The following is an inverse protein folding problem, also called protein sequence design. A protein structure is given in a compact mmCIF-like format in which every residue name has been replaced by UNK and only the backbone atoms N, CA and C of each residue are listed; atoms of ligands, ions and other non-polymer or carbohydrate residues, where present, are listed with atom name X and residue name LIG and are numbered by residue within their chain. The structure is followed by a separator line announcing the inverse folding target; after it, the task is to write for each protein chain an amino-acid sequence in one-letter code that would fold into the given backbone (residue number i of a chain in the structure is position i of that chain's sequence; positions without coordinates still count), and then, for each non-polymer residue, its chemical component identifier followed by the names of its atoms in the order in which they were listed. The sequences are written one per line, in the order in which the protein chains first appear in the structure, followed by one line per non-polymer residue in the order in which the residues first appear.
data_IF_928819675443
#
_entry.id   IF_928819675443
#
_cell.length_a   1.000
_cell.length_b   1.000
_cell.length_c   1.000
_cell.angle_alpha   90.00
_cell.angle_beta   90.00
_cell.angle_gamma   90.00
#
_symmetry.space_group_name_H-M   'P 1'
#
loop_
_entity.id
_entity.type
_entity.pdbx_description
1 polymer ?
#
# COMPACT_ATOMS: atom_id res chain seq x y z
N UNK A 1 -37.11 24.79 -16.66
CA UNK A 1 -37.45 23.44 -15.49
C UNK A 1 -35.71 24.07 -15.24
N UNK A 2 -35.51 24.88 -14.08
CA UNK A 2 -34.44 25.43 -13.66
C UNK A 2 -33.51 23.92 -12.55
N UNK A 3 -32.30 23.43 -13.16
CA UNK A 3 -31.69 22.59 -12.25
C UNK A 3 -31.62 23.31 -10.84
N UNK A 4 -32.39 22.66 -10.02
CA UNK A 4 -32.08 22.94 -9.04
C UNK A 4 -30.63 22.39 -8.27
N UNK A 5 -29.89 23.50 -8.67
CA UNK A 5 -28.16 22.84 -8.19
C UNK A 5 -28.07 22.61 -6.82
N UNK A 6 -28.60 21.92 -5.91
CA UNK A 6 -28.21 21.67 -4.59
C UNK A 6 -26.79 22.38 -3.94
N UNK A 7 -26.83 23.16 -3.09
CA UNK A 7 -25.82 24.24 -2.92
C UNK A 7 -24.35 22.97 -2.59
N UNK A 8 -23.38 22.99 -2.98
CA UNK A 8 -22.63 22.01 -2.59
C UNK A 8 -21.92 22.10 -0.99
N UNK A 9 -21.51 20.93 -0.14
CA UNK A 9 -21.29 21.11 0.69
C UNK A 9 -20.30 20.28 1.53
N UNK A 10 -19.89 21.19 2.46
CA UNK A 10 -18.24 21.11 2.87
C UNK A 10 -18.06 20.06 3.83
N UNK A 11 -17.33 19.36 3.52
CA UNK A 11 -16.76 18.22 3.95
C UNK A 11 -15.22 18.67 4.59
N UNK A 12 -14.77 18.26 5.69
CA UNK A 12 -13.32 18.05 6.11
C UNK A 12 -12.83 16.74 6.35
N UNK A 13 -11.55 16.08 5.80
CA UNK A 13 -10.84 15.36 5.94
C UNK A 13 -9.43 15.81 6.87
N UNK A 14 -9.54 15.09 7.69
CA UNK A 14 -8.31 15.06 8.70
C UNK A 14 -6.91 13.87 8.35
N UNK A 15 -6.21 14.15 8.52
CA UNK A 15 -5.11 12.95 8.76
C UNK A 15 -3.99 13.70 9.23
N UNK A 16 -3.56 13.23 10.62
CA UNK A 16 -2.47 13.72 11.32
C UNK A 16 -0.97 12.66 10.66
N UNK A 17 -0.69 13.34 9.84
CA UNK A 17 0.20 12.12 8.73
C UNK A 17 0.45 13.33 7.90
N UNK A 18 1.56 12.70 6.95
CA UNK A 18 1.89 13.52 5.51
C UNK A 18 0.29 12.73 4.70
N UNK A 19 -0.37 13.58 3.97
CA UNK A 19 -1.46 13.32 2.75
C UNK A 19 -0.73 12.64 1.57
N UNK A 20 0.16 12.83 1.34
CA UNK A 20 0.85 12.06 0.00
C UNK A 20 0.92 10.76 0.29
N UNK A 21 1.17 10.12 1.57
CA UNK A 21 0.96 8.91 2.01
C UNK A 21 0.20 8.15 2.51
N UNK A 22 -1.41 8.64 2.64
CA UNK A 22 -2.52 8.62 3.11
C UNK A 22 -3.25 8.59 1.71
N UNK A 23 -2.89 7.04 0.91
CA UNK A 23 -3.48 6.91 -0.26
C UNK A 23 -5.33 6.85 -0.47
N UNK A 24 -5.47 5.77 0.87
CA UNK A 24 -7.10 5.73 1.28
C UNK A 24 -7.89 7.24 1.38
N UNK A 25 -7.21 8.23 2.44
CA UNK A 25 -7.85 9.36 2.80
C UNK A 25 -8.07 10.38 1.56
N UNK A 26 -6.88 10.30 0.70
CA UNK A 26 -7.33 11.07 -0.56
C UNK A 26 -8.22 10.37 -1.66
N UNK A 27 -8.35 9.00 -1.22
CA UNK A 27 -9.50 8.48 -2.43
C UNK A 27 -11.19 8.74 -1.83
N UNK A 28 -10.86 8.49 -0.65
CA UNK A 28 -12.11 9.59 -0.11
C UNK A 28 -12.28 10.83 -0.31
N UNK A 29 -11.61 11.77 -0.34
CA UNK A 29 -11.53 12.91 -0.73
C UNK A 29 -12.04 13.34 -2.74
N UNK A 30 -11.39 12.37 -3.24
CA UNK A 30 -11.94 12.13 -4.48
C UNK A 30 -13.10 11.84 -5.25
N UNK A 31 -13.52 10.89 -4.07
CA UNK A 31 -14.92 10.36 -4.32
C UNK A 31 -16.05 11.33 -3.26
N UNK A 32 -15.58 12.22 -1.94
CA UNK A 32 -16.59 12.86 -1.95
C UNK A 32 -16.37 13.93 -2.83
N UNK A 33 -15.76 14.76 -3.96
CA UNK A 33 -15.41 15.64 -4.68
C UNK A 33 -16.24 15.22 -6.18
N UNK A 34 -16.40 14.13 -6.36
CA UNK A 34 -17.42 13.84 -7.33
C UNK A 34 -18.91 13.53 -6.88
N UNK A 35 -19.24 13.54 -5.97
CA UNK A 35 -20.39 13.48 -5.09
C UNK A 35 -20.67 15.21 -4.68
N UNK A 36 -20.47 16.04 -5.43
CA UNK A 36 -20.88 17.54 -4.87
C UNK A 36 -20.31 18.00 -3.58
N UNK A 37 -19.14 17.80 -3.10
CA UNK A 37 -18.87 18.19 -1.94
C UNK A 37 -17.84 19.29 -2.52
N UNK A 38 -17.52 20.12 -1.45
CA UNK A 38 -16.52 20.45 -1.24
C UNK A 38 -15.53 20.32 0.16
N UNK A 39 -14.24 20.03 -0.24
CA UNK A 39 -13.58 19.28 0.38
C UNK A 39 -12.40 19.85 1.11
N UNK A 40 -12.29 20.12 2.47
CA UNK A 40 -10.87 21.02 3.09
C UNK A 40 -10.27 19.15 3.66
N UNK A 41 -8.79 19.09 3.53
CA UNK A 41 -8.09 18.62 3.85
C UNK A 41 -6.75 18.95 4.88
N UNK A 42 -6.94 18.90 6.28
CA UNK A 42 -5.91 19.19 7.13
C UNK A 42 -5.07 17.59 7.36
N UNK A 43 -3.85 18.32 7.35
CA UNK A 43 -2.49 17.06 7.22
C UNK A 43 -1.53 17.20 7.13
N UNK A 44 -0.32 17.08 7.01
CA UNK A 44 1.03 17.00 6.12
C UNK A 44 1.43 17.32 5.16
N UNK A 45 2.07 17.88 4.57
CA UNK A 45 2.37 17.79 2.70
C UNK A 45 3.65 17.81 2.44
N UNK A 46 4.42 16.67 3.15
CA UNK A 46 5.74 16.27 3.07
C UNK A 46 5.76 15.72 1.45
N UNK A 47 4.81 14.98 1.04
CA UNK A 47 4.68 14.56 -0.26
C UNK A 47 3.69 14.70 -1.15
N UNK A 48 3.77 14.89 -2.74
CA UNK A 48 2.88 15.22 -3.62
C UNK A 48 1.30 14.69 -3.35
N UNK A 49 0.41 15.40 -3.08
CA UNK A 49 -0.92 14.84 -3.35
C UNK A 49 -1.32 14.05 -4.52
N UNK A 50 -2.40 13.27 -4.88
CA UNK A 50 -3.07 13.13 -5.87
C UNK A 50 -3.34 14.69 -6.87
N UNK A 51 -2.79 14.08 -8.07
CA UNK A 51 -2.80 15.60 -9.04
C UNK A 51 -4.38 15.64 -9.31
N UNK A 52 -5.10 14.79 -8.97
CA UNK A 52 -6.53 14.96 -9.24
C UNK A 52 -7.44 16.19 -8.17
N UNK A 53 -6.56 15.80 -7.23
CA UNK A 53 -7.05 16.88 -5.99
C UNK A 53 -6.61 17.91 -5.95
N UNK A 54 -5.34 18.24 -6.62
CA UNK A 54 -4.37 19.49 -6.72
C UNK A 54 -5.26 20.30 -7.73
N UNK A 55 -6.07 19.61 -9.07
CA UNK A 55 -6.68 20.08 -10.26
C UNK A 55 -7.62 20.46 -10.20
N UNK A 56 -8.57 20.49 -8.40
CA UNK A 56 -9.76 20.75 -8.21
C UNK A 56 -9.49 21.98 -7.15
N UNK A 57 -8.89 22.75 -7.09
CA UNK A 57 -8.32 24.11 -6.48
C UNK A 57 -9.27 25.37 -6.04
N UNK A 58 -10.74 24.37 -6.60
CA UNK A 58 -12.17 25.85 -6.52
C UNK A 58 -12.96 24.62 -5.34
N UNK A 59 -12.87 23.33 -5.03
CA UNK A 59 -13.39 22.69 -4.88
C UNK A 59 -12.74 21.78 -3.69
N UNK A 60 -11.61 21.40 -3.48
CA UNK A 60 -10.25 21.09 -2.70
C UNK A 60 -9.53 21.90 -2.47
N UNK A 61 -9.33 22.38 -1.46
CA UNK A 61 -8.45 22.81 -0.42
C UNK A 61 -7.48 22.40 0.81
N UNK A 62 -6.25 22.46 0.91
CA UNK A 62 -5.06 21.61 1.92
C UNK A 62 -4.56 22.46 3.01
N UNK A 63 -4.93 21.95 3.92
CA UNK A 63 -4.62 23.20 5.00
C UNK A 63 -3.53 22.03 5.69
N UNK A 64 -2.27 22.72 5.53
CA UNK A 64 -1.22 22.33 6.31
C UNK A 64 -0.64 22.59 7.65
N UNK A 65 -0.05 21.37 8.38
CA UNK A 65 -0.32 21.58 9.60
C UNK A 65 1.30 21.94 9.68
N UNK A 66 1.49 22.74 11.16
CA UNK A 66 2.99 23.19 10.94
C UNK A 66 3.70 21.87 11.74
N UNK A 67 4.64 21.84 11.11
CA UNK A 67 5.45 20.78 11.29
C UNK A 67 5.91 20.94 13.24
N UNK A 68 6.34 19.77 13.50
CA UNK A 68 6.37 19.93 15.01
C UNK A 68 7.57 19.84 15.24
N UNK A 69 8.65 21.33 15.76
CA UNK A 69 9.70 21.65 15.25
C UNK A 69 10.63 20.65 16.64
N UNK A 70 12.13 20.55 15.97
CA UNK A 70 13.16 19.81 17.15
C UNK A 70 13.82 19.74 18.33
N UNK A 71 13.24 19.79 19.11
CA UNK A 71 13.80 20.07 20.53
C UNK A 71 14.46 19.10 21.18
N UNK A 72 15.43 19.48 21.87
CA UNK A 72 16.46 18.77 22.63
C UNK A 72 15.76 18.19 23.80
N UNK A 73 15.03 17.73 23.84
CA UNK A 73 13.98 17.02 24.97
C UNK A 73 14.26 15.83 25.49
N UNK A 74 14.04 15.05 26.96
CA UNK A 74 13.46 13.16 27.05
C UNK A 74 12.34 12.75 25.66
N UNK A 75 12.99 11.55 25.79
CA UNK A 75 12.14 10.86 25.05
C UNK A 75 10.59 11.17 25.55
N UNK A 76 10.07 11.11 26.71
CA UNK A 76 9.13 11.32 27.39
C UNK A 76 8.36 12.60 27.26
N UNK A 77 9.38 13.98 27.18
CA UNK A 77 9.24 15.11 27.29
C UNK A 77 9.02 15.49 25.74
N UNK A 78 10.03 14.91 24.66
CA UNK A 78 9.52 14.90 23.52
C UNK A 78 7.65 14.70 22.89
N UNK A 79 7.43 13.61 23.68
CA UNK A 79 6.15 13.07 23.30
C UNK A 79 5.20 14.16 23.87
N UNK A 80 5.36 14.50 24.74
CA UNK A 80 4.42 15.40 25.68
C UNK A 80 4.27 16.73 24.63
N UNK A 81 5.33 17.16 24.07
CA UNK A 81 5.63 18.25 23.42
C UNK A 81 4.76 17.99 22.40
N UNK A 82 5.31 16.98 21.61
CA UNK A 82 4.89 17.03 19.96
C UNK A 82 3.35 16.67 20.18
N UNK A 83 2.15 16.47 21.36
CA UNK A 83 1.45 16.15 21.74
C UNK A 83 0.32 17.18 21.79
N UNK A 84 0.81 18.10 22.72
CA UNK A 84 0.56 19.90 22.66
C UNK A 84 0.60 20.03 21.37
N UNK A 85 1.92 20.16 20.55
CA UNK A 85 2.31 21.35 19.97
C UNK A 85 0.70 20.80 18.01
N UNK A 86 1.26 19.58 17.84
CA UNK A 86 -0.29 18.99 17.26
C UNK A 86 -1.92 19.41 17.42
N UNK A 87 -1.87 19.35 19.16
CA UNK A 87 -2.99 19.46 19.37
C UNK A 87 -3.40 21.36 19.00
N UNK A 88 -2.96 22.16 19.09
CA UNK A 88 -2.87 23.35 18.86
C UNK A 88 -2.58 24.08 17.39
N UNK A 89 -1.37 23.15 16.96
CA UNK A 89 -1.61 22.93 15.21
C UNK A 89 -3.17 22.51 14.42
N UNK A 90 -3.58 21.38 14.65
CA UNK A 90 -4.44 21.26 14.60
C UNK A 90 -5.92 21.79 14.97
N UNK A 91 -6.38 22.13 15.92
CA UNK A 91 -7.21 23.31 16.39
C UNK A 91 -7.04 24.54 15.80
N UNK A 92 -5.83 24.94 15.55
CA UNK A 92 -5.89 26.41 14.70
C UNK A 92 -6.60 25.66 13.10
N UNK A 93 -5.51 25.00 12.36
CA UNK A 93 -6.55 24.36 11.08
C UNK A 93 -7.82 24.27 10.99
N UNK A 94 -8.36 23.11 12.07
CA UNK A 94 -9.91 23.39 12.04
C UNK A 94 -10.63 25.01 12.15
N UNK A 95 -10.08 25.67 12.62
CA UNK A 95 -10.76 26.96 13.29
C UNK A 95 -10.49 27.78 12.10
N UNK A 96 -9.56 27.14 11.22
CA UNK A 96 -9.74 28.46 9.90
C UNK A 96 -10.37 27.62 8.60
N UNK A 97 -10.75 26.63 8.41
CA UNK A 97 -11.93 25.64 7.56
C UNK A 97 -13.40 26.57 7.38
N UNK A 98 -13.79 26.39 6.53
CA UNK A 98 -15.12 26.31 6.92
C UNK A 98 -15.97 25.55 7.53
N UNK A 99 -16.93 26.00 8.08
CA UNK A 99 -17.76 25.02 8.96
C UNK A 99 -18.11 23.74 8.23
N UNK A 100 -17.77 22.60 8.14
CA UNK A 100 -17.74 21.12 7.05
C UNK A 100 -19.45 20.77 8.24
N UNK A 101 -20.23 19.90 7.41
CA UNK A 101 -21.21 19.06 7.61
C UNK A 101 -20.54 17.96 8.71
N UNK A 102 -19.46 17.39 7.91
CA UNK A 102 -18.80 16.07 8.71
C UNK A 102 -17.54 16.23 8.74
N UNK A 103 -17.04 15.98 9.43
CA UNK A 103 -15.49 14.90 9.35
C UNK A 103 -15.22 14.14 9.04
N UNK A 104 -14.21 13.55 8.57
CA UNK A 104 -13.70 12.34 8.21
C UNK A 104 -12.17 12.24 8.80
N UNK A 105 -12.18 11.07 10.00
CA UNK A 105 -10.89 10.88 10.46
C UNK A 105 -10.02 10.13 10.33
N UNK A 106 -9.02 9.88 9.92
CA UNK A 106 -8.03 8.73 10.14
C UNK A 106 -7.21 8.31 10.79
N UNK A 107 -7.70 7.55 11.58
CA UNK A 107 -7.03 6.71 12.71
C UNK A 107 -6.23 5.74 12.49
N UNK A 108 -4.99 5.66 12.64
CA UNK A 108 -4.30 6.24 13.84
C UNK A 108 -3.61 7.28 13.06
N UNK A 109 -2.71 8.23 13.42
CA UNK A 109 -2.89 8.90 15.40
C UNK A 109 -4.38 9.10 15.79
N UNK A 110 -4.78 8.36 17.23
CA UNK A 110 -5.93 8.68 17.76
C UNK A 110 -5.84 9.84 18.97
N UNK A 111 -4.28 9.62 19.00
CA UNK A 111 -4.14 10.91 19.96
C UNK A 111 -2.52 12.07 19.25
N UNK A 112 -3.42 13.43 19.06
CA UNK A 112 -4.05 13.79 20.22
C UNK A 112 -5.68 14.44 19.29
N UNK A 113 -5.53 13.48 18.19
CA UNK A 113 -6.59 13.31 16.68
C UNK A 113 -8.05 13.58 17.40
N UNK A 114 -8.33 12.79 17.66
CA UNK A 114 -9.87 11.56 17.83
C UNK A 114 -10.46 12.69 19.18
N UNK A 115 -9.67 13.28 20.29
CA UNK A 115 -9.42 14.52 21.20
C UNK A 115 -10.31 15.59 20.58
N UNK A 116 -9.51 16.01 19.60
CA UNK A 116 -9.74 17.38 19.11
C UNK A 116 -10.93 17.59 18.16
N UNK A 117 -10.82 16.55 17.48
CA UNK A 117 -11.89 16.60 16.19
C UNK A 117 -13.06 16.25 16.99
N UNK A 118 -13.18 15.67 17.88
CA UNK A 118 -15.00 15.48 18.62
C UNK A 118 -14.94 16.67 19.27
N UNK A 119 -14.24 17.62 20.08
CA UNK A 119 -14.75 18.80 20.52
C UNK A 119 -15.38 19.84 19.40
N UNK A 120 -13.88 19.87 18.23
CA UNK A 120 -14.02 20.74 17.71
C UNK A 120 -15.94 20.21 17.18
N UNK A 121 -16.12 18.53 16.70
CA UNK A 121 -17.33 18.73 16.52
C UNK A 121 -18.61 18.69 16.77
N UNK A 122 -18.03 19.10 18.50
CA UNK A 122 -19.28 19.42 19.69
C UNK A 122 -19.67 20.90 19.45
N UNK A 123 -18.50 21.46 19.12
CA UNK A 123 -18.79 23.33 19.16
C UNK A 123 -19.44 23.36 17.63
N UNK A 124 -18.80 23.08 16.64
CA UNK A 124 -19.29 23.37 15.52
C UNK A 124 -20.75 22.75 15.24
N UNK A 125 -21.22 21.74 15.63
CA UNK A 125 -22.46 21.04 15.36
C UNK A 125 -22.37 19.92 14.10
N UNK A 126 -21.15 19.64 14.23
CA UNK A 126 -20.71 18.80 12.72
C UNK A 126 -20.66 17.09 13.22
N UNK A 127 -20.42 16.75 11.91
CA UNK A 127 -20.77 14.91 12.38
C UNK A 127 -19.33 14.85 12.29
N UNK A 128 -19.01 13.41 13.40
CA UNK A 128 -17.75 12.97 13.16
C UNK A 128 -17.70 11.38 12.80
N UNK A 129 -17.03 11.28 11.56
CA UNK A 129 -16.95 9.71 11.17
C UNK A 129 -15.00 9.57 11.84
N UNK A 130 -14.67 8.48 11.64
CA UNK A 130 -13.71 7.69 11.78
C UNK A 130 -13.45 7.12 11.03
N UNK A 131 -12.56 6.76 10.09
CA UNK A 131 -12.13 5.72 9.47
C UNK A 131 -10.37 4.77 10.37
N UNK A 132 -10.86 3.53 10.66
CA UNK A 132 -10.34 2.89 11.27
C UNK A 132 -8.92 1.59 10.09
N UNK A 133 -8.20 1.88 10.77
CA UNK A 133 -7.01 1.29 10.01
C UNK A 133 -5.91 0.69 10.80
N UNK A 134 -5.65 1.16 11.73
CA UNK A 134 -5.21 0.43 12.72
C UNK A 134 -5.29 0.85 14.44
N UNK A 135 -4.87 0.75 14.95
CA UNK A 135 -4.63 1.37 16.73
C UNK A 135 -3.50 1.98 16.58
N UNK A 136 -3.80 3.48 17.71
CA UNK A 136 -2.16 4.19 18.09
C UNK A 136 -1.80 3.60 19.06
N UNK A 137 -2.33 2.86 20.17
CA UNK A 137 -1.43 1.95 21.14
C UNK A 137 -0.89 1.09 20.47
N UNK A 138 -1.34 0.17 19.69
CA UNK A 138 -0.24 -0.76 19.20
C UNK A 138 0.87 -0.21 18.43
N UNK A 139 0.42 0.74 17.39
CA UNK A 139 1.97 1.65 16.62
C UNK A 139 2.96 2.13 17.80
N UNK A 140 1.94 2.68 19.12
CA UNK A 140 2.84 3.35 20.07
C UNK A 140 3.75 2.25 21.02
N UNK A 141 3.42 0.82 20.85
CA UNK A 141 4.13 -0.47 21.73
C UNK A 141 4.83 -0.51 21.08
N UNK A 142 5.00 -0.40 19.14
CA UNK A 142 6.42 -0.84 18.63
C UNK A 142 7.58 0.00 18.89
N UNK A 143 7.24 1.18 19.46
CA UNK A 143 8.85 1.87 20.20
C UNK A 143 8.70 1.77 21.37
N UNK A 144 8.06 1.11 22.03
CA UNK A 144 8.38 0.55 23.87
C UNK A 144 8.80 -0.37 23.92
N UNK A 145 9.88 -0.45 24.90
CA UNK A 145 10.48 -1.73 25.66
C UNK A 145 9.41 -2.35 26.36
N UNK A 146 8.61 -2.17 26.58
CA UNK A 146 7.13 -3.15 27.55
C UNK A 146 6.46 -3.46 26.65
N UNK A 147 6.31 -3.09 25.24
CA UNK A 147 4.89 -3.01 24.11
C UNK A 147 3.52 -2.25 24.67
N UNK A 148 3.04 -3.08 24.73
CA UNK A 148 1.68 -2.96 25.23
C UNK A 148 1.46 -2.46 26.92
N UNK A 149 2.35 -3.66 27.32
CA UNK A 149 2.36 -3.12 29.07
C UNK A 149 2.65 -2.23 29.62
N UNK A 150 3.16 -1.41 28.89
CA UNK A 150 3.87 0.28 29.43
C UNK A 150 2.52 0.85 29.33
N UNK A 151 2.39 1.58 30.88
CA UNK A 151 1.35 2.65 30.95
C UNK A 151 0.89 3.73 30.13
N UNK A 152 1.68 4.39 29.07
CA UNK A 152 1.46 5.30 28.28
C UNK A 152 0.57 4.29 27.76
N UNK A 153 1.01 3.17 26.65
CA UNK A 153 0.19 2.43 25.87
C UNK A 153 -0.82 2.00 26.43
N UNK A 154 -1.37 1.51 27.96
CA UNK A 154 -2.46 1.66 28.45
C UNK A 154 -3.47 2.58 28.35
N UNK A 155 -2.62 4.16 28.93
CA UNK A 155 -3.39 5.11 28.78
C UNK A 155 -3.88 5.33 27.44
N UNK A 156 -3.08 5.35 26.40
CA UNK A 156 -3.06 5.65 25.05
C UNK A 156 -4.56 5.05 24.05
N UNK A 157 -4.54 3.71 24.70
CA UNK A 157 -5.75 2.70 24.30
C UNK A 157 -7.27 3.03 25.02
N UNK A 158 -6.97 3.52 26.30
CA UNK A 158 -8.37 4.30 27.06
C UNK A 158 -8.82 5.23 26.28
N UNK A 159 -7.86 6.37 26.08
CA UNK A 159 -8.20 7.70 25.15
C UNK A 159 -8.80 7.38 23.80
N UNK A 160 -8.02 6.46 22.72
CA UNK A 160 -8.78 6.00 21.66
C UNK A 160 -10.17 5.13 22.27
N UNK A 161 -10.02 4.53 22.99
CA UNK A 161 -11.25 3.75 23.04
C UNK A 161 -12.51 4.35 23.67
N UNK A 162 -12.30 5.70 24.44
CA UNK A 162 -13.20 6.74 25.20
C UNK A 162 -13.82 7.46 23.85
N UNK A 163 -12.59 8.18 23.11
CA UNK A 163 -12.77 9.41 22.14
C UNK A 163 -13.54 8.39 20.66
N UNK A 164 -13.12 7.69 20.94
CA UNK A 164 -13.35 6.45 19.26
C UNK A 164 -14.97 6.08 19.35
N UNK A 165 -15.32 6.13 20.71
CA UNK A 165 -17.00 5.42 20.52
C UNK A 165 -17.89 6.39 20.79
N UNK A 166 -17.08 8.11 20.58
CA UNK A 166 -17.94 8.88 20.40
C UNK A 166 -18.77 9.74 18.72
N UNK A 167 -17.80 9.15 18.00
CA UNK A 167 -18.43 9.09 16.63
C UNK A 167 -19.43 8.99 15.98
N UNK A 168 -20.26 9.43 15.09
CA UNK A 168 -21.46 9.24 14.48
C UNK A 168 -21.48 8.22 13.82
N UNK A 169 -20.49 8.04 12.69
CA UNK A 169 -19.85 6.82 12.29
C UNK A 169 -19.25 6.07 11.92
N UNK A 170 -18.45 4.99 11.26
CA UNK A 170 -17.32 4.36 11.13
C UNK A 170 -17.21 3.52 9.76
N UNK A 171 -15.85 3.65 9.75
CA UNK A 171 -14.98 2.91 8.56
C UNK A 171 -14.11 1.80 9.32
N UNK A 172 -14.29 0.80 8.61
CA UNK A 172 -12.40 0.28 9.09
C UNK A 172 -12.59 -0.79 7.80
N UNK A 173 -11.43 -1.34 7.65
CA UNK A 173 -10.32 -2.10 6.87
C UNK A 173 -10.70 -3.08 6.67
N UNK A 174 -10.80 -4.09 7.72
CA UNK A 174 -11.67 -5.71 7.89
C UNK A 174 -12.42 -5.74 8.10
N UNK A 175 -12.58 -6.78 8.24
CA UNK A 175 -14.20 -7.78 9.15
C UNK A 175 -13.60 -8.28 10.42
N UNK A 176 -12.43 -8.89 10.58
CA UNK A 176 -12.23 -8.63 11.56
C UNK A 176 -11.35 -7.56 12.22
N UNK A 177 -11.26 -6.20 12.18
CA UNK A 177 -11.51 -5.04 12.73
C UNK A 177 -12.79 -4.70 13.07
N UNK A 178 -13.56 -4.75 12.68
CA UNK A 178 -15.03 -4.73 12.37
C UNK A 178 -15.49 -5.33 13.97
N UNK A 179 -15.17 -6.87 13.71
CA UNK A 179 -15.32 -7.50 14.67
C UNK A 179 -15.12 -7.17 16.35
N UNK A 180 -13.92 -7.25 15.75
CA UNK A 180 -12.73 -6.68 17.11
C UNK A 180 -13.29 -5.07 17.99
N UNK A 181 -14.02 -4.16 17.05
CA UNK A 181 -14.53 -2.77 17.67
C UNK A 181 -15.60 -2.86 18.45
N UNK A 182 -16.26 -3.93 17.89
CA UNK A 182 -17.70 -4.41 18.15
C UNK A 182 -17.80 -4.94 19.17
N UNK A 183 -16.69 -5.92 19.66
CA UNK A 183 -16.34 -7.21 20.88
C UNK A 183 -15.95 -5.90 21.76
N UNK A 184 -14.44 -5.84 21.47
CA UNK A 184 -13.39 -5.25 22.55
C UNK A 184 -13.13 -3.47 22.58
N UNK A 185 -14.29 -2.49 21.65
CA UNK A 185 -14.35 -1.14 21.80
C UNK A 185 -16.02 -0.67 22.16
N UNK A 186 -16.75 -2.03 21.66
CA UNK A 186 -18.02 -1.98 22.45
C UNK A 186 -18.78 -0.69 20.99
N UNK A 187 -17.97 -0.48 19.97
CA UNK A 187 -18.35 0.56 18.95
C UNK A 187 -19.62 -0.98 17.81
N UNK A 188 -20.69 0.02 17.60
CA UNK A 188 -21.65 -0.72 16.54
C UNK A 188 -21.47 -0.21 15.85
N UNK A 189 -22.12 -0.79 14.55
CA UNK A 189 -22.64 0.13 13.18
C UNK A 189 -21.47 0.02 12.69
N UNK A 190 -20.50 -0.32 12.84
CA UNK A 190 -18.97 -0.23 11.94
C UNK A 190 -19.34 -0.71 10.31
N UNK A 191 -19.20 0.08 9.48
CA UNK A 191 -18.81 -0.36 8.03
C UNK A 191 -17.59 -0.73 7.72
N UNK A 192 -17.23 -2.01 7.02
CA UNK A 192 -16.05 -2.89 6.37
C UNK A 192 -16.46 -2.19 5.52
N UNK A 193 -14.71 -1.12 5.06
CA UNK A 193 -14.62 -0.19 3.83
C UNK A 193 -13.48 -1.24 3.62
N UNK A 194 -13.59 -1.98 2.43
CA UNK A 194 -12.02 -2.59 1.99
C UNK A 194 -11.47 -1.74 1.14
N UNK A 195 -9.83 -1.90 1.17
CA UNK A 195 -9.11 -1.32 0.42
C UNK A 195 -9.51 -1.74 -0.79
N UNK A 196 -9.72 -1.15 -2.19
CA UNK A 196 -10.02 -1.55 -3.39
C UNK A 196 -8.80 -0.86 -4.36
N UNK A 197 -8.27 -1.73 -5.62
CA UNK A 197 -7.24 -1.03 -6.56
C UNK A 197 -7.67 0.29 -7.03
N UNK A 198 -7.39 1.43 -7.69
CA UNK A 198 -7.86 2.53 -8.36
C UNK A 198 -7.76 1.75 -9.41
N UNK A 199 -7.86 2.94 -10.86
CA UNK A 199 -8.16 2.13 -12.06
C UNK A 199 -6.69 2.63 -12.69
N UNK A 200 -5.51 3.08 -12.32
CA UNK A 200 -4.23 2.90 -12.33
C UNK A 200 -3.47 2.09 -12.09
N UNK A 201 -3.83 0.95 -11.08
CA UNK A 201 -3.10 -0.52 -11.07
C UNK A 201 -4.22 -1.48 -11.35
N UNK A 202 -3.66 -2.02 -13.24
CA UNK A 202 -4.36 -2.77 -13.97
C UNK A 202 -3.50 -3.50 -14.74
N UNK A 203 -3.84 -4.52 -15.32
CA UNK A 203 -3.27 -5.40 -16.33
C UNK A 203 -2.56 -4.39 -17.10
N UNK A 204 -1.11 -4.60 -17.94
CA UNK A 204 -0.64 -4.08 -19.23
C UNK A 204 -0.26 -5.09 -20.31
N UNK A 205 -0.51 -4.78 -21.71
CA UNK A 205 -0.12 -5.60 -22.66
C UNK A 205 1.44 -5.39 -22.96
N UNK A 206 2.01 -6.84 -23.53
CA UNK A 206 3.59 -6.44 -23.38
C UNK A 206 4.02 -5.40 -24.04
N UNK A 207 3.67 -4.60 -25.42
CA UNK A 207 4.46 -3.75 -25.42
C UNK A 207 4.71 -2.60 -24.29
N UNK A 208 3.57 -2.18 -23.18
CA UNK A 208 4.27 -1.48 -22.46
C UNK A 208 4.64 -2.40 -21.40
N UNK A 209 4.73 -3.49 -21.48
CA UNK A 209 6.26 -4.39 -20.58
C UNK A 209 7.10 -3.98 -21.23
N UNK A 210 7.63 -4.04 -22.27
CA UNK A 210 8.78 -3.53 -23.03
C UNK A 210 9.40 -2.44 -23.30
N UNK A 211 8.22 -1.46 -23.04
CA UNK A 211 8.50 0.02 -23.21
C UNK A 211 9.43 0.47 -21.68
N UNK A 212 8.91 -0.23 -20.46
CA UNK A 212 9.07 -0.30 -19.24
C UNK A 212 10.43 -0.81 -18.93
N UNK A 213 10.93 -1.95 -19.49
CA UNK A 213 11.79 -3.09 -19.72
C UNK A 213 13.18 -2.46 -20.31
N UNK A 214 12.50 -1.66 -21.33
CA UNK A 214 13.46 -0.30 -22.27
C UNK A 214 14.20 0.81 -21.48
N UNK A 215 12.74 1.53 -20.97
CA UNK A 215 13.34 2.67 -19.90
C UNK A 215 14.22 2.41 -18.65
N UNK A 216 14.05 1.03 -18.05
CA UNK A 216 15.13 0.65 -17.20
C UNK A 216 16.53 0.20 -17.39
N UNK A 217 16.60 -0.57 -18.78
CA UNK A 217 17.41 -1.13 -19.19
C UNK A 217 19.16 -0.10 -19.08
N UNK A 218 18.19 1.23 -19.85
CA UNK A 218 18.92 2.67 -19.65
C UNK A 218 19.67 3.13 -18.35
N UNK A 219 19.18 2.48 -17.19
CA UNK A 219 19.79 2.53 -15.27
C UNK A 219 20.23 1.56 -15.04
N UNK A 220 20.26 0.36 -15.72
CA UNK A 220 20.43 -1.06 -14.95
C UNK A 220 20.68 -2.07 -15.73
N UNK A 221 21.59 -2.69 -15.76
CA UNK A 221 22.27 -3.76 -16.57
C UNK A 221 21.63 -5.50 -16.53
N UNK A 222 21.07 -5.26 -15.45
CA UNK A 222 19.88 -6.57 -15.28
C UNK A 222 18.78 -6.56 -16.45
N UNK A 223 17.94 -5.24 -17.03
CA UNK A 223 17.45 -5.40 -18.04
C UNK A 223 18.10 -5.52 -19.08
N UNK A 224 18.88 -5.21 -19.41
CA UNK A 224 19.92 -5.20 -20.79
C UNK A 224 19.91 -6.84 -21.25
N UNK A 225 20.00 -6.65 -22.80
CA UNK A 225 19.87 -8.31 -23.05
C UNK A 225 21.37 -8.20 -23.32
N UNK A 226 21.32 -9.06 -22.86
CA UNK A 226 22.89 -10.13 -23.16
C UNK A 226 23.73 -9.84 -25.04
N UNK A 227 24.56 -8.92 -24.94
CA UNK A 227 24.90 -8.75 -26.48
C UNK A 227 25.26 -10.33 -27.47
N UNK A 228 24.00 -10.09 -28.16
CA UNK A 228 24.39 -11.43 -29.17
C UNK A 228 24.60 -10.50 -30.58
N UNK A 229 25.68 -10.62 -30.98
CA UNK A 229 26.23 -9.73 -32.51
C UNK A 229 25.24 -10.21 -33.83
N UNK A 230 24.57 -11.15 -33.74
CA UNK A 230 23.49 -11.69 -34.42
C UNK A 230 22.00 -10.81 -34.15
N UNK A 231 21.91 -10.19 -33.50
CA UNK A 231 20.38 -9.48 -33.49
C UNK A 231 19.63 -9.13 -34.30
N UNK A 232 20.62 -8.56 -35.42
CA UNK A 232 20.04 -7.94 -36.89
C UNK A 232 20.18 -9.20 -37.87
N UNK A 233 20.52 -10.25 -37.77
CA UNK A 233 20.25 -11.67 -38.11
C UNK A 233 18.98 -12.35 -38.01
N UNK A 234 19.02 -11.93 -36.85
CA UNK A 234 17.55 -12.69 -36.52
C UNK A 234 16.38 -11.76 -36.87
N UNK A 235 16.21 -10.34 -37.02
CA UNK A 235 15.47 -9.43 -37.16
C UNK A 235 14.97 -9.01 -35.73
N UNK A 236 15.59 -8.55 -35.40
CA UNK A 236 15.35 -8.11 -33.71
C UNK A 236 15.64 -6.93 -33.97
N UNK A 237 14.65 -5.81 -33.69
CA UNK A 237 14.84 -4.02 -33.24
C UNK A 237 15.28 -3.59 -32.19
N UNK A 238 14.72 -4.44 -31.04
CA UNK A 238 14.98 -3.65 -29.86
C UNK A 238 15.00 -5.21 -29.02
N UNK A 239 16.32 -5.29 -28.04
CA UNK A 239 15.55 -6.41 -26.65
C UNK A 239 15.92 -5.95 -25.54
N UNK A 240 15.35 -6.16 -24.32
CA UNK A 240 16.24 -6.43 -22.91
C UNK A 240 16.17 -8.02 -22.32
N UNK A 241 16.34 -8.05 -21.08
CA UNK A 241 16.75 -9.46 -20.69
C UNK A 241 15.59 -10.09 -20.73
N UNK A 242 14.14 -9.42 -21.12
CA UNK A 242 13.04 -9.98 -20.92
C UNK A 242 11.77 -10.37 -22.05
N UNK A 243 11.95 -9.66 -23.03
CA UNK A 243 11.16 -9.63 -24.35
C UNK A 243 11.97 -9.04 -25.02
N UNK A 244 11.48 -9.52 -26.56
CA UNK A 244 12.22 -8.77 -27.95
C UNK A 244 11.08 -8.05 -28.98
N UNK A 245 11.16 -6.82 -29.33
CA UNK A 245 11.15 -6.27 -30.81
C UNK A 245 11.03 -6.67 -32.22
N UNK A 246 10.82 -7.14 -32.82
CA UNK A 246 10.85 -7.44 -34.51
C UNK A 246 11.02 -6.24 -35.03
N UNK A 247 11.72 -6.59 -36.75
CA UNK A 247 11.14 -5.38 -37.53
C UNK A 247 10.07 -5.37 -37.74
N UNK A 248 9.07 -6.25 -37.49
CA UNK A 248 7.85 -6.05 -38.12
C UNK A 248 6.99 -5.46 -37.10
N UNK A 249 7.74 -4.56 -35.90
CA UNK A 249 7.15 -4.02 -34.27
C UNK A 249 6.23 -4.85 -33.78
N UNK A 250 6.51 -6.47 -33.78
CA UNK A 250 5.77 -7.57 -32.98
C UNK A 250 6.75 -7.89 -31.64
N UNK A 251 6.15 -7.67 -30.45
CA UNK A 251 6.87 -8.03 -29.46
C UNK A 251 6.21 -8.96 -28.78
N UNK A 252 7.17 -10.01 -28.23
CA UNK A 252 7.04 -11.01 -28.11
C UNK A 252 8.34 -11.16 -26.24
N UNK A 253 7.42 -12.38 -25.48
CA UNK A 253 8.52 -13.01 -24.69
C UNK A 253 10.19 -13.70 -25.18
N UNK A 254 11.43 -13.66 -24.58
CA UNK A 254 11.89 -14.19 -24.75
C UNK A 254 11.93 -15.62 -24.04
N UNK A 255 12.02 -16.95 -24.96
CA UNK A 255 11.76 -18.68 -24.52
C UNK A 255 12.72 -18.34 -23.14
N UNK A 256 13.79 -17.87 -22.91
CA UNK A 256 14.56 -18.07 -21.44
C UNK A 256 14.60 -17.17 -20.91
N UNK A 257 13.83 -16.51 -20.93
CA UNK A 257 13.99 -15.07 -19.76
C UNK A 257 14.43 -15.29 -18.58
N UNK A 258 14.74 -14.33 -18.06
CA UNK A 258 14.67 -14.33 -16.97
C UNK A 258 13.78 -14.08 -16.24
N UNK A 259 13.15 -14.69 -14.52
CA UNK A 259 11.78 -14.36 -13.89
C UNK A 259 12.08 -12.86 -13.13
N UNK A 260 11.24 -12.19 -13.01
CA UNK A 260 10.71 -11.07 -12.11
C UNK A 260 9.87 -11.34 -10.90
N UNK A 261 11.06 -10.87 -9.65
CA UNK A 261 9.95 -11.28 -8.30
C UNK A 261 10.25 -9.58 -7.88
N UNK A 262 9.47 -9.17 -7.45
CA UNK A 262 9.04 -8.02 -7.19
C UNK A 262 8.20 -7.22 -5.45
N UNK A 263 9.14 -6.55 -5.09
CA UNK A 263 8.54 -6.45 -3.65
C UNK A 263 8.75 -4.54 -3.57
N UNK A 264 6.98 -4.42 -2.74
CA UNK A 264 7.22 -2.47 -2.29
C UNK A 264 7.53 -3.11 -0.51
N UNK A 265 8.04 -1.49 -0.13
CA UNK A 265 8.65 -1.64 1.12
C UNK A 265 9.01 -0.10 1.41
N UNK A 266 8.86 -0.27 2.54
CA UNK A 266 8.77 1.37 3.19
C UNK A 266 10.51 0.73 4.04
N UNK A 267 11.09 -0.22 3.84
CA UNK A 267 11.83 -0.28 4.84
C UNK A 267 12.26 -0.28 5.96
N UNK A 268 11.27 -0.85 6.91
CA UNK A 268 10.89 -0.23 7.84
C UNK A 268 11.35 -1.24 8.91
N UNK A 269 11.46 -1.64 10.05
CA UNK A 269 12.02 -2.44 10.68
C UNK A 269 10.73 -3.60 11.23
N UNK A 270 9.49 -3.27 10.80
CA UNK A 270 8.21 -4.30 10.57
C UNK A 270 8.63 -5.36 9.43
N UNK A 271 8.90 -4.80 8.38
CA UNK A 271 9.30 -5.63 7.20
C UNK A 271 10.85 -6.44 7.76
N UNK A 272 10.49 -7.79 8.20
CA UNK A 272 11.73 -8.49 8.25
C UNK A 272 12.23 -8.87 6.20
N UNK A 273 12.64 -8.57 6.11
CA UNK A 273 13.29 -8.44 5.17
C UNK A 273 14.82 -9.59 5.29
N UNK A 274 15.05 -10.22 6.68
CA UNK A 274 15.97 -11.67 6.95
C UNK A 274 15.00 -12.78 5.84
N UNK A 275 13.89 -12.50 6.30
CA UNK A 275 13.23 -14.04 5.54
C UNK A 275 13.02 -13.82 4.10
N UNK A 276 13.19 -12.84 2.95
CA UNK A 276 13.25 -13.08 1.91
C UNK A 276 14.49 -13.13 1.39
N UNK A 277 15.89 -12.39 2.07
CA UNK A 277 17.04 -12.75 1.96
C UNK A 277 17.37 -14.15 1.64
N UNK A 278 16.77 -14.86 3.10
CA UNK A 278 17.28 -16.39 3.32
C UNK A 278 16.35 -16.99 2.29
N UNK A 279 15.11 -16.72 2.14
CA UNK A 279 14.62 -17.50 1.03
C UNK A 279 15.07 -17.43 -0.56
N UNK A 280 15.36 -16.50 -1.13
CA UNK A 280 16.17 -16.10 -2.09
C UNK A 280 17.55 -16.96 -1.79
N UNK A 281 18.40 -17.19 -0.82
CA UNK A 281 19.37 -17.50 -0.95
C UNK A 281 19.31 -19.32 -1.02
N UNK A 282 18.18 -19.62 -0.17
CA UNK A 282 17.51 -21.35 -0.44
C UNK A 282 17.06 -21.16 -2.10
N UNK A 283 16.24 -20.29 -3.00
CA UNK A 283 16.60 -20.55 -4.15
C UNK A 283 17.84 -20.70 -5.31
N UNK A 284 18.58 -19.47 -5.01
CA UNK A 284 20.16 -19.81 -5.68
C UNK A 284 20.63 -20.84 -4.99
N UNK A 285 20.67 -21.66 -4.50
CA UNK A 285 21.21 -23.08 -4.03
C UNK A 285 20.59 -24.12 -4.87
N UNK A 286 19.34 -23.52 -4.79
CA UNK A 286 18.16 -25.13 -5.70
C UNK A 286 18.84 -24.73 -6.71
N UNK A 287 18.81 -23.80 -7.96
CA UNK A 287 18.79 -23.32 -8.96
C UNK A 287 20.04 -23.50 -9.62
N UNK A 288 21.77 -23.59 -8.83
CA UNK A 288 22.44 -23.83 -8.63
C UNK A 288 22.83 -25.53 -9.05
N UNK A 289 21.91 -26.25 -8.06
CA UNK A 289 21.57 -27.70 -8.53
C UNK A 289 21.37 -28.04 -9.76
N UNK A 290 20.04 -27.51 -9.95
CA UNK A 290 19.02 -27.93 -11.43
C UNK A 290 19.34 -27.03 -11.73
N UNK A 291 20.23 -26.35 -12.44
CA UNK A 291 20.58 -25.21 -13.69
C UNK A 291 19.25 -25.01 -14.68
N UNK A 292 19.12 -25.93 -15.26
CA UNK A 292 17.96 -26.24 -16.29
C UNK A 292 16.74 -25.97 -15.81
N UNK A 293 16.42 -26.43 -15.01
CA UNK A 293 15.06 -26.60 -14.18
C UNK A 293 14.47 -24.94 -13.90
N UNK A 294 15.63 -24.38 -13.58
CA UNK A 294 15.43 -22.31 -12.96
C UNK A 294 15.93 -21.51 -13.86
N UNK A 295 15.18 -20.58 -13.61
CA UNK A 295 15.39 -19.36 -14.79
C UNK A 295 16.60 -18.30 -13.54
N UNK A 296 17.16 -17.80 -14.00
CA UNK A 296 17.67 -16.81 -13.27
C UNK A 296 16.73 -15.47 -12.87
N UNK A 297 16.54 -15.34 -11.79
CA UNK A 297 15.42 -14.08 -10.66
C UNK A 297 16.27 -13.32 -10.85
N UNK A 298 15.46 -11.98 -11.69
CA UNK A 298 15.54 -10.52 -11.15
C UNK A 298 14.54 -10.36 -9.53
N UNK A 299 15.13 -10.31 -8.70
CA UNK A 299 14.03 -9.34 -7.42
C UNK A 299 14.53 -7.90 -7.48
N UNK A 300 13.58 -7.39 -7.31
CA UNK A 300 13.30 -6.07 -7.37
C UNK A 300 12.56 -5.48 -6.52
N UNK A 301 13.23 -4.60 -5.53
CA UNK A 301 12.89 -3.93 -4.86
C UNK A 301 12.58 -2.53 -4.11
N UNK A 302 11.33 -2.29 -4.66
CA UNK A 302 11.15 -0.57 -4.19
C UNK A 302 11.29 -0.10 -3.06
N UNK A 303 10.80 1.32 -3.22
CA UNK A 303 10.63 2.32 -1.64
C UNK A 303 11.76 2.61 -0.90
N UNK A 304 11.73 3.60 -0.20
CA UNK A 304 12.46 3.95 0.41
C UNK A 304 12.67 3.95 2.20
N UNK A 305 13.60 3.68 2.88
CA UNK A 305 13.62 3.90 4.23
C UNK A 305 14.95 3.47 5.02
N UNK A 306 15.09 3.43 6.13
CA UNK A 306 16.60 3.25 7.31
C UNK A 306 16.91 2.02 6.84
N UNK A 307 16.40 0.91 6.43
CA UNK A 307 17.04 -0.25 6.68
C UNK A 307 17.63 -0.49 4.85
N UNK A 308 17.17 0.21 3.80
CA UNK A 308 17.81 -0.39 2.67
C UNK A 308 19.26 -0.79 2.37
N UNK A 309 20.08 0.48 3.26
CA UNK A 309 21.68 0.26 2.97
C UNK A 309 22.11 -1.20 3.67
N UNK A 310 21.10 -1.10 4.72
CA UNK A 310 21.72 -2.65 5.75
C UNK A 310 21.33 -4.06 4.81
N UNK A 311 20.69 -3.95 4.03
CA UNK A 311 19.94 -4.71 3.29
C UNK A 311 21.22 -4.87 2.05
N UNK A 312 21.12 -3.77 1.64
CA UNK A 312 22.28 -3.90 -0.05
C UNK A 312 23.56 -4.31 1.07
N UNK A 313 23.93 -3.82 1.74
CA UNK A 313 25.35 -4.31 2.17
C UNK A 313 25.29 -5.73 2.80
N UNK A 314 24.03 -6.53 3.19
CA UNK A 314 24.25 -8.04 3.91
C UNK A 314 24.41 -8.33 1.97
N UNK A 315 23.52 -8.22 0.98
CA UNK A 315 23.85 -8.67 -0.17
C UNK A 315 25.00 -9.07 -1.00
N UNK A 316 25.73 -7.55 -0.59
CA UNK A 316 27.03 -7.57 -1.35
C UNK A 316 28.09 -8.39 -0.89
N UNK A 317 27.70 -9.44 0.54
CA UNK A 317 28.52 -10.04 0.84
C UNK A 317 28.62 -11.57 0.68
N UNK A 318 27.82 -12.09 -0.05
CA UNK A 318 27.00 -13.08 -0.56
C UNK A 318 27.51 -13.37 -2.18
N UNK A 319 28.08 -14.34 -2.67
CA UNK A 319 27.68 -14.49 -4.16
C UNK A 319 26.70 -15.22 -4.94
N UNK A 320 26.15 -14.54 -5.56
CA UNK A 320 24.60 -14.50 -6.00
C UNK A 320 25.48 -14.80 -7.89
N UNK A 321 24.84 -15.77 -8.30
CA UNK A 321 25.02 -16.38 -9.56
C UNK A 321 23.20 -16.46 -10.39
N UNK A 322 22.74 -17.08 -9.82
CA UNK A 322 21.09 -17.30 -10.67
C UNK A 322 19.99 -16.24 -10.02
N UNK A 323 20.25 -15.45 -8.65
CA UNK A 323 19.38 -14.14 -8.43
C UNK A 323 20.19 -13.08 -8.59
N UNK A 324 19.58 -11.86 -9.08
CA UNK A 324 20.09 -10.95 -9.06
C UNK A 324 19.20 -9.50 -8.84
N UNK A 325 20.13 -8.69 -8.40
CA UNK A 325 18.94 -7.57 -7.44
C UNK A 325 19.09 -6.03 -7.73
N UNK A 326 18.06 -5.30 -7.75
CA UNK A 326 17.82 -3.69 -8.49
C UNK A 326 16.53 -3.26 -7.77
N UNK A 327 17.32 -2.41 -6.60
CA UNK A 327 16.52 -1.45 -5.73
C UNK A 327 16.05 0.01 -6.30
N UNK A 328 15.24 0.28 -6.96
CA UNK A 328 15.03 1.36 -8.18
C UNK A 328 13.87 2.66 -7.23
N UNK A 329 14.15 3.30 -7.17
CA UNK A 329 13.19 4.15 -6.78
C UNK A 329 12.05 4.83 -8.33
N UNK A 330 10.95 4.58 -7.97
CA UNK A 330 10.05 4.80 -9.21
C UNK A 330 9.06 6.01 -8.92
N UNK A 331 8.80 6.55 -9.79
CA UNK A 331 7.49 7.42 -9.81
C UNK A 331 6.27 6.30 -9.85
N UNK A 332 4.97 6.71 -9.66
CA UNK A 332 3.72 6.50 -9.38
C UNK A 332 3.35 5.35 -10.33
N UNK A 333 3.47 6.39 -11.61
CA UNK A 333 3.37 5.43 -13.18
C UNK A 333 4.27 4.36 -13.64
N UNK A 334 5.28 4.21 -13.41
CA UNK A 334 6.48 3.23 -13.48
C UNK A 334 6.37 2.41 -12.51
N UNK A 335 5.88 2.45 -11.20
CA UNK A 335 5.69 1.58 -10.10
C UNK A 335 4.44 0.67 -10.78
N UNK A 336 3.49 1.59 -11.10
CA UNK A 336 2.27 0.64 -11.36
C UNK A 336 2.61 -0.44 -12.73
N UNK A 337 3.35 0.09 -13.31
CA UNK A 337 3.39 -0.28 -14.96
C UNK A 337 4.54 -1.66 -14.69
N UNK A 338 5.46 -1.15 -13.53
CA UNK A 338 6.06 -2.54 -12.79
C UNK A 338 5.67 -3.40 -12.09
N UNK A 339 4.54 -3.21 -11.48
CA UNK A 339 3.93 -4.25 -10.48
C UNK A 339 3.00 -5.06 -12.20
N UNK A 340 2.58 -4.44 -12.51
CA UNK A 340 2.61 -5.35 -14.27
C UNK A 340 2.89 -6.37 -15.19
N UNK A 341 4.40 -5.58 -14.98
CA UNK A 341 4.97 -6.51 -15.32
C UNK A 341 5.90 -7.52 -15.36
N UNK A 342 5.51 -7.58 -13.71
CA UNK A 342 6.72 -8.87 -12.90
C UNK A 342 5.47 -10.05 -13.07
N UNK A 343 6.64 -11.22 -12.27
CA UNK A 343 5.88 -12.76 -12.54
C UNK A 343 5.44 -13.08 -11.15
N UNK A 344 5.85 -12.51 -10.31
CA UNK A 344 5.99 -12.51 -8.63
C UNK A 344 5.56 -11.41 -7.91
N UNK A 345 5.01 -11.14 -7.25
CA UNK A 345 5.17 -10.49 -5.67
C UNK A 345 5.23 -10.84 -4.54
N UNK A 346 6.25 -10.34 -4.08
CA UNK A 346 6.28 -10.71 -2.27
C UNK A 346 5.77 -9.43 -1.23
N UNK A 347 5.06 -9.74 -0.72
CA UNK A 347 4.53 -8.98 0.70
C UNK A 347 5.39 -9.15 1.98
N UNK A 348 6.10 -8.88 2.67
CA UNK A 348 6.67 -9.27 4.15
C UNK A 348 5.53 -7.58 5.07
N UNK A 349 5.50 -7.16 4.46
CA UNK A 349 3.97 -6.37 5.21
C UNK A 349 3.18 -6.40 6.53
N UNK A 350 3.30 -6.67 7.45
CA UNK A 350 2.51 -6.98 8.47
C UNK A 350 1.92 -5.83 9.58
N UNK A 351 0.77 -6.13 9.74
CA UNK A 351 -0.59 -5.04 10.91
C UNK A 351 0.35 -5.35 12.31
N UNK A 352 0.81 -4.17 12.88
CA UNK A 352 0.75 -4.28 14.32
C UNK A 352 -0.42 -4.52 14.96
N UNK A 353 -1.33 -4.69 15.03
CA UNK A 353 -2.61 -5.17 15.71
C UNK A 353 -3.23 -6.17 14.78
N UNK A 354 -2.82 -6.92 13.79
CA UNK A 354 -2.97 -8.15 13.17
C UNK A 354 -4.65 -7.68 12.04
N UNK A 355 -5.25 -6.92 12.72
CA UNK A 355 -6.30 -6.09 11.27
C UNK A 355 -6.20 -5.16 10.40
N UNK A 356 -5.06 -5.04 10.27
CA UNK A 356 -4.87 -3.63 8.74
C UNK A 356 -4.74 -4.63 7.30
N UNK A 357 -4.84 -4.77 6.71
CA UNK A 357 -4.73 -5.23 5.70
C UNK A 357 -3.56 -4.54 4.57
N UNK A 358 -2.63 -5.17 4.26
CA UNK A 358 -1.45 -4.64 3.07
C UNK A 358 -1.81 -4.14 1.85
N UNK A 359 -1.72 -2.98 1.56
CA UNK A 359 -2.50 -2.38 0.47
C UNK A 359 -1.93 -2.41 -0.36
N UNK A 360 -0.16 -2.93 -0.32
CA UNK A 360 0.27 -3.10 -1.38
C UNK A 360 -0.06 -4.89 -1.91
N UNK A 361 -0.41 -5.68 -1.81
CA UNK A 361 -0.84 -6.63 -2.13
C UNK A 361 -2.23 -6.19 -2.69
N UNK A 362 -3.03 -5.25 -2.11
CA UNK A 362 -4.09 -4.53 -3.38
C UNK A 362 -3.90 -4.27 -4.36
N UNK A 363 -2.39 -3.09 -4.53
CA UNK A 363 -1.78 -2.69 -5.81
C UNK A 363 -1.52 -4.18 -6.78
N UNK A 364 -0.80 -5.22 -6.31
CA UNK A 364 -0.18 -6.33 -7.05
C UNK A 364 -1.39 -6.47 -7.51
N UNK A 365 -2.63 -6.97 -6.95
CA UNK A 365 -3.35 -7.70 -7.62
C UNK A 365 -4.65 -6.69 -8.48
N UNK A 366 -4.48 -5.28 -8.32
CA UNK A 366 -4.89 -4.74 -9.00
C UNK A 366 -4.54 -4.35 -10.31
N UNK A 367 -2.84 -4.67 -10.24
CA UNK A 367 -1.88 -5.24 -11.52
C UNK A 367 -2.12 -6.44 -12.06
N UNK A 368 -2.95 -7.60 -11.22
CA UNK A 368 -3.32 -8.82 -12.09
C UNK A 368 -1.80 -10.56 -11.68
N UNK A 369 -1.12 -9.18 -10.61
CA UNK A 369 -0.11 -10.02 -9.95
C UNK A 369 -0.13 -10.29 -8.41
N UNK A 370 0.10 -12.06 -8.88
CA UNK A 370 -0.48 -12.93 -7.69
C UNK A 370 1.51 -12.69 -6.78
N UNK A 371 0.65 -12.84 -5.38
CA UNK A 371 1.76 -12.47 -4.22
C UNK A 371 1.97 -13.78 -3.66
N UNK A 372 3.07 -13.89 -2.96
CA UNK A 372 3.30 -14.62 -1.78
C UNK A 372 3.71 -13.43 -0.61
N UNK A 373 2.50 -13.60 0.56
CA UNK A 373 2.60 -12.88 1.26
C UNK A 373 2.59 -13.40 2.82
N UNK A 374 2.75 -12.80 3.81
CA UNK A 374 3.21 -13.10 4.96
C UNK A 374 2.19 -12.73 6.16
N UNK A 375 2.11 -13.99 6.88
CA UNK A 375 0.59 -14.29 7.67
C UNK A 375 0.26 -13.87 8.66
N UNK A 376 -0.74 -13.23 9.12
CA UNK A 376 -0.95 -12.45 10.17
C UNK A 376 -3.01 -12.78 9.82
N UNK A 377 -3.06 -12.51 11.47
CA UNK A 377 -4.61 -12.58 11.71
C UNK A 377 -5.58 -12.15 10.63
N UNK A 378 -5.43 -11.23 10.14
CA UNK A 378 -6.81 -10.80 9.12
C UNK A 378 -6.88 -11.10 7.32
N UNK A 379 -4.77 -11.39 7.18
CA UNK A 379 -4.80 -11.34 5.96
C UNK A 379 -5.50 -12.33 5.16
N UNK A 380 -6.05 -13.47 5.38
CA UNK A 380 -7.39 -14.37 4.64
C UNK A 380 -8.70 -13.66 4.08
N UNK A 381 -8.44 -12.56 4.72
CA UNK A 381 -10.07 -11.59 3.98
C UNK A 381 -9.10 -11.23 2.41
N UNK A 382 -8.18 -10.64 2.43
CA UNK A 382 -7.16 -10.50 1.31
C UNK A 382 -6.46 -11.64 0.32
N UNK A 383 -5.55 -12.31 0.73
CA UNK A 383 -4.88 -12.91 0.35
C UNK A 383 -5.46 -14.78 0.84
N UNK A 384 -6.05 -15.83 -0.49
CA UNK A 384 -6.78 -16.80 -0.24
C UNK A 384 -5.86 -17.81 -0.99
N UNK A 385 -4.98 -18.71 0.20
CA UNK A 385 -3.77 -19.52 -0.41
C UNK A 385 -4.34 -20.35 -1.29
N UNK A 386 -3.66 -20.87 -1.96
CA UNK A 386 -4.17 -21.10 -3.84
C UNK A 386 -5.08 -21.14 -4.25
N UNK A 387 -5.81 -19.87 -4.00
CA UNK A 387 -6.45 -19.43 -5.14
C UNK A 387 -6.33 -18.05 -5.86
N UNK A 388 -5.84 -16.82 -5.16
CA UNK A 388 -5.14 -15.59 -5.45
C UNK A 388 -3.75 -15.21 -5.24
N UNK A 389 -2.81 -16.49 -4.49
CA UNK A 389 -1.37 -15.99 -3.83
C UNK A 389 -1.31 -17.08 -2.95
N UNK A 390 0.17 -17.20 -2.72
CA UNK A 390 0.39 -17.90 -1.52
C UNK A 390 0.73 -17.19 -0.18
N UNK A 391 0.91 -18.26 0.92
CA UNK A 391 0.81 -17.42 2.14
C UNK A 391 1.75 -18.22 3.16
N UNK A 392 3.08 -17.13 3.63
CA UNK A 392 3.51 -17.95 4.28
C UNK A 392 4.19 -17.48 6.36
N UNK A 393 4.87 -17.89 6.54
CA UNK A 393 5.38 -17.65 7.99
C UNK A 393 6.89 -17.63 8.11
N UNK A 394 7.77 -18.26 7.39
CA UNK A 394 9.21 -17.95 7.70
C UNK A 394 9.65 -18.55 6.29
N UNK A 395 11.07 -18.57 6.29
CA UNK A 395 12.01 -18.35 4.95
C UNK A 395 12.22 -19.60 4.22
N UNK A 396 11.41 -20.44 4.76
CA UNK A 396 11.57 -22.03 4.26
C UNK A 396 9.63 -22.15 3.26
N UNK A 397 9.09 -21.62 3.94
CA UNK A 397 7.96 -21.48 3.41
C UNK A 397 8.09 -20.53 2.07
N UNK A 398 8.71 -19.55 2.22
CA UNK A 398 8.27 -18.73 0.90
C UNK A 398 9.61 -19.44 0.09
N UNK A 399 10.79 -20.19 0.55
CA UNK A 399 11.33 -20.55 -0.25
C UNK A 399 10.81 -21.77 -1.43
N UNK A 400 10.15 -22.22 -0.57
CA UNK A 400 8.81 -23.30 -1.08
C UNK A 400 8.13 -22.95 -2.47
N UNK A 401 7.36 -21.89 -1.96
CA UNK A 401 6.85 -21.07 -2.97
C UNK A 401 7.60 -20.76 -4.47
N UNK A 402 8.68 -20.23 -3.60
CA UNK A 402 9.72 -19.43 -5.05
C UNK A 402 10.32 -20.83 -6.37
N UNK A 403 10.37 -21.91 -5.37
CA UNK A 403 10.99 -22.91 -5.79
C UNK A 403 9.52 -23.49 -6.93
N UNK A 404 8.25 -23.60 -6.32
CA UNK A 404 7.16 -24.30 -6.80
C UNK A 404 7.12 -23.61 -8.07
N UNK A 405 6.95 -22.18 -7.94
CA UNK A 405 6.31 -20.85 -9.09
C UNK A 405 7.19 -20.84 -9.92
N UNK A 406 8.43 -20.87 -9.90
CA UNK A 406 9.92 -20.69 -11.06
C UNK A 406 10.12 -21.92 -11.88
N UNK A 407 10.03 -23.03 -10.95
CA UNK A 407 10.55 -24.32 -11.47
C UNK A 407 9.80 -24.30 -12.71
N UNK A 408 10.92 -24.73 -13.75
CA UNK A 408 10.43 -24.76 -15.36
C UNK A 408 10.04 -23.87 -15.85
N UNK A 409 10.30 -22.55 -15.10
CA UNK A 409 9.79 -20.99 -15.38
C UNK A 409 10.23 -20.85 -17.28
N UNK A 410 9.28 -20.54 -18.12
CA UNK A 410 8.14 -20.08 -18.35
C UNK A 410 7.15 -21.16 -18.11
N UNK A 411 7.41 -22.10 -18.43
CA UNK A 411 6.16 -23.24 -19.32
C UNK A 411 6.19 -24.23 -18.66
N UNK A 412 5.99 -24.65 -17.16
CA UNK A 412 5.45 -25.77 -16.37
C UNK A 412 4.59 -25.90 -16.39
N UNK A 413 4.41 -26.84 -16.77
CA UNK A 413 2.54 -27.27 -17.08
C UNK A 413 2.23 -27.63 -15.61
N UNK A 414 2.85 -28.48 -14.64
CA UNK A 414 2.32 -28.31 -12.98
C UNK A 414 1.98 -26.72 -12.50
N UNK A 415 2.81 -25.46 -12.70
CA UNK A 415 1.89 -24.25 -12.10
C UNK A 415 1.30 -23.62 -13.15
N UNK A 416 1.32 -24.03 -14.58
CA UNK A 416 -0.06 -23.69 -15.12
C UNK A 416 -1.52 -23.57 -14.91
N UNK A 417 -1.57 -24.63 -14.34
CA UNK A 417 -3.05 -24.73 -13.16
C UNK A 417 -3.17 -23.75 -12.16
N UNK A 418 -2.40 -23.37 -11.65
CA UNK A 418 -2.43 -22.46 -10.64
C UNK A 418 -2.26 -21.25 -10.67
N UNK A 419 -1.87 -20.59 -11.62
CA UNK A 419 -1.49 -19.68 -12.27
C UNK A 419 -2.66 -19.47 -13.07
N UNK A 420 -3.52 -20.56 -13.97
CA UNK A 420 -5.10 -19.75 -14.70
C UNK A 420 -5.92 -19.63 -12.91
N UNK A 421 -5.78 -20.34 -11.95
CA UNK A 421 -6.69 -19.77 -10.80
C UNK A 421 -6.73 -18.22 -10.58
N UNK A 422 -4.72 -18.22 -10.51
CA UNK A 422 -4.54 -17.12 -9.75
C UNK A 422 -5.70 -16.31 -10.77
N UNK A 423 -5.25 -15.92 -12.05
CA UNK A 423 -5.12 -15.13 -12.96
C UNK A 423 -7.35 -15.20 -12.85
N UNK A 424 -7.94 -16.03 -13.02
CA UNK A 424 -9.31 -16.05 -12.91
C UNK A 424 -10.08 -14.98 -11.34
N UNK A 425 -9.33 -15.38 -10.21
CA UNK A 425 -9.63 -14.65 -9.38
C UNK A 425 -8.78 -13.66 -9.03
N UNK A 426 -8.33 -13.27 -9.33
CA UNK A 426 -7.25 -11.73 -9.68
C UNK A 426 -8.24 -10.53 -10.53
N UNK A 427 -9.14 -11.58 -11.36
CA UNK A 427 -9.57 -10.61 -12.72
C UNK A 427 -11.38 -10.78 -11.83
N UNK A 428 -11.50 -11.47 -10.94
CA UNK A 428 -12.60 -10.89 -10.13
C UNK A 428 -12.81 -9.67 -9.13
N UNK A 429 -11.55 -9.41 -8.16
CA UNK A 429 -11.03 -9.05 -7.87
C UNK A 429 -11.02 -7.64 -7.94
N UNK A 430 -9.95 -7.69 -9.42
CA UNK A 430 -10.14 -6.40 -10.56
C UNK A 430 -11.69 -5.93 -10.41
N UNK A 431 -12.61 -6.48 -10.70
CA UNK A 431 -14.09 -6.39 -11.22
C UNK A 431 -14.36 -5.21 -10.18
N UNK A 432 -14.15 -4.91 -8.94
CA UNK A 432 -14.44 -3.92 -8.03
C UNK A 432 -13.26 -3.13 -7.81
N UNK A 433 -13.58 -2.24 -7.99
CA UNK A 433 -12.47 -0.85 -7.81
C UNK A 433 -13.57 -0.22 -6.55
N UNK A 434 -12.13 0.76 -6.34
CA UNK A 434 -12.00 1.99 -5.27
C UNK A 434 -13.65 2.68 -5.59
N UNK A 435 -13.75 3.09 -6.32
CA UNK A 435 -14.74 4.31 -6.88
C UNK A 435 -16.29 3.37 -6.38
N UNK A 436 -16.55 1.94 -7.16
CA UNK A 436 -17.56 1.08 -7.39
C UNK A 436 -17.97 0.90 -5.87
N UNK A 437 -16.83 0.46 -5.07
CA UNK A 437 -16.60 -0.08 -3.61
C UNK A 437 -17.06 0.95 -2.64
N UNK A 438 -16.68 2.19 -2.54
CA UNK A 438 -17.10 3.58 -1.70
C UNK A 438 -18.30 3.58 -2.62
N UNK A 439 -18.81 3.91 -3.25
CA UNK A 439 -20.34 4.09 -3.75
C UNK A 439 -21.07 3.22 -2.76
N UNK A 440 -20.82 2.06 -2.97
CA UNK A 440 -21.90 1.17 -2.62
C UNK A 440 -21.41 1.08 -1.38
N UNK A 441 -20.58 1.10 0.01
CA UNK A 441 -20.82 0.86 0.94
C UNK A 441 -20.28 2.30 1.99
N UNK A 442 -19.30 3.21 1.41
CA UNK A 442 -19.36 4.68 1.92
C UNK A 442 -20.50 6.11 1.90
N UNK A 443 -20.86 6.00 0.94
CA UNK A 443 -21.86 7.22 0.02
C UNK A 443 -22.76 6.76 0.83
N UNK A 444 -23.90 6.42 1.37
CA UNK A 444 -24.89 6.03 2.04
C UNK A 444 -24.82 6.36 3.43
N UNK A 445 -23.57 6.44 3.96
CA UNK A 445 -23.51 7.37 5.56
C UNK A 445 -22.96 9.16 5.35
N UNK A 446 -22.55 9.33 4.02
CA UNK A 446 -22.36 10.67 3.78
C UNK A 446 -23.62 11.21 3.11
N UNK A 447 -24.73 10.61 2.27
CA UNK A 447 -25.78 10.79 2.03
C UNK A 447 -26.81 11.56 3.27
N UNK A 448 -26.31 10.86 4.47
CA UNK A 448 -27.33 11.51 5.95
C UNK A 448 -27.45 12.70 5.97
N UNK A 449 -25.78 13.11 5.65
CA UNK A 449 -25.38 14.06 5.69
C UNK A 449 -25.83 15.22 4.67
N UNK A 450 -25.14 14.82 3.33
CA UNK A 450 -25.62 15.68 2.04
C UNK A 450 -27.45 15.95 1.99
#
# INVERSE_FOLDING_TARGET
MEDLFLPAINACIVVLGDIGRSPRMQYHACSLLEHNCNVDIIGYQETEPLEELSRQHGKCKIHCLTPVPDVNFTPKLKLIFKTIWQSLSLLRALFSINRPKFLLVQNPPGIPTLMICYFYCLIMRSKLVIDWHNYTYTILALSMKDGERNLLCRFARWLEYYFGGKADAHFCVTKAMQMDLNNNWNISNVIVLYDRPTSRFQPIDLYKKHDIFMKLSKSYSQFQAETCDDLEKMGVKESTAFTQKLHNDIVQYKADRNAILISSTSWTPDEDFGILLKALEAYENNALQHPQDFPNLLCIITGKGPQKDEFVGKIGKMKWVKVSFVMPWLDFEDYCTLLAAADLGVCLHWSSSGLDLPMKVVDMFGCGLPVCAYNFKCLNELVKPHQNGFVFENHQQLSEHLNFWFEKFPNNTNTNATKQVFIKNLQEFQGLRWRENWNTHALGIFNKYL
#
